data_IF_516080954243
#
_entry.id   IF_516080954243
#
_cell.length_a   1.000
_cell.length_b   1.000
_cell.length_c   1.000
_cell.angle_alpha   90.00
_cell.angle_beta   90.00
_cell.angle_gamma   90.00
#
_symmetry.space_group_name_H-M   'P 1'
#
loop_
_entity.id
_entity.type
_entity.pdbx_description
1 polymer ?
#
# COMPACT_ATOMS: atom_id res chain seq x y z
N UNK A 1 23.26 22.94 1.50
CA UNK A 1 22.95 22.09 2.65
C UNK A 1 23.11 20.82 2.65
N UNK A 2 23.94 20.83 3.98
CA UNK A 2 24.83 19.81 4.31
C UNK A 2 23.85 19.45 5.27
N UNK A 3 23.67 17.66 5.30
CA UNK A 3 23.06 16.87 5.94
C UNK A 3 24.17 15.96 6.45
N UNK A 4 23.46 15.35 7.81
CA UNK A 4 24.38 14.30 8.57
C UNK A 4 23.59 12.93 8.54
N UNK A 5 22.61 12.28 7.98
CA UNK A 5 21.93 11.30 8.01
C UNK A 5 20.67 11.42 6.30
N UNK A 6 20.62 10.39 5.33
CA UNK A 6 20.49 10.29 4.62
C UNK A 6 18.49 10.48 4.49
N UNK A 7 18.01 9.95 5.88
CA UNK A 7 16.29 10.28 6.17
C UNK A 7 16.14 11.66 6.19
N UNK A 8 17.09 12.56 6.83
CA UNK A 8 16.75 14.08 7.08
C UNK A 8 16.96 14.50 5.76
N UNK A 9 18.08 14.08 4.89
CA UNK A 9 18.22 15.04 3.62
C UNK A 9 16.53 14.76 2.32
N UNK A 10 16.24 13.45 2.57
CA UNK A 10 15.20 13.06 2.06
C UNK A 10 13.85 13.78 2.64
N UNK A 11 13.93 13.84 4.07
CA UNK A 11 12.68 14.34 4.52
C UNK A 11 13.25 15.83 4.44
N UNK A 12 13.90 16.91 4.32
CA UNK A 12 14.27 18.04 3.67
C UNK A 12 13.16 18.52 2.69
N UNK A 13 13.42 17.35 1.50
CA UNK A 13 13.16 17.13 -0.27
C UNK A 13 11.77 17.17 0.33
N UNK A 14 11.15 16.07 0.48
CA UNK A 14 9.93 15.92 1.00
C UNK A 14 8.80 17.16 1.63
N UNK A 15 9.35 17.65 2.72
CA UNK A 15 8.72 19.12 3.23
C UNK A 15 8.60 20.25 2.17
N UNK A 16 9.35 20.43 1.43
CA UNK A 16 9.64 21.39 0.27
C UNK A 16 7.87 20.99 -0.91
N UNK A 17 7.72 20.04 -0.87
CA UNK A 17 6.50 19.47 -2.00
C UNK A 17 6.82 19.69 -3.06
N UNK A 18 7.91 20.40 -3.80
CA UNK A 18 7.82 21.15 -4.74
C UNK A 18 8.60 19.78 -6.09
N UNK A 19 9.52 18.82 -5.29
CA UNK A 19 10.24 17.81 -6.13
C UNK A 19 9.68 16.43 -6.40
N UNK A 20 10.01 15.91 -6.97
CA UNK A 20 9.76 15.02 -7.37
C UNK A 20 11.07 13.88 -7.58
N UNK A 21 11.34 12.74 -7.07
CA UNK A 21 12.31 11.93 -7.75
C UNK A 21 12.19 11.29 -9.16
N UNK A 22 13.37 11.20 -9.66
CA UNK A 22 13.68 11.48 -11.33
C UNK A 22 14.68 10.07 -11.42
N UNK A 23 15.66 9.99 -11.21
CA UNK A 23 16.47 9.01 -10.84
C UNK A 23 18.12 8.69 -10.66
N UNK A 24 18.59 7.76 -9.80
CA UNK A 24 19.55 7.83 -9.13
C UNK A 24 20.80 7.26 -10.29
N UNK A 25 22.05 8.28 -10.17
CA UNK A 25 23.27 8.14 -10.92
C UNK A 25 25.08 7.78 -9.55
N UNK A 26 25.16 6.59 -9.59
CA UNK A 26 25.74 5.70 -8.89
C UNK A 26 27.78 6.43 -9.35
N UNK A 27 28.46 7.12 -9.32
CA UNK A 27 29.46 7.90 -9.25
C UNK A 27 30.86 7.30 -8.27
N UNK A 28 32.23 7.19 -9.01
CA UNK A 28 33.65 7.35 -7.63
C UNK A 28 32.91 7.55 -6.66
N UNK A 29 32.61 8.89 -6.42
CA UNK A 29 32.55 10.06 -5.39
C UNK A 29 31.58 9.09 -4.81
N UNK A 30 30.65 8.59 -5.26
CA UNK A 30 29.48 7.97 -4.07
C UNK A 30 28.41 8.00 -5.21
N UNK A 31 27.11 8.44 -4.58
CA UNK A 31 25.55 8.36 -4.79
C UNK A 31 24.96 9.72 -5.15
N UNK A 32 24.55 9.70 -6.47
CA UNK A 32 23.51 11.15 -6.76
C UNK A 32 22.48 11.06 -7.01
N UNK A 33 21.71 11.48 -6.08
CA UNK A 33 20.06 11.22 -6.29
C UNK A 33 19.40 12.67 -6.88
N UNK A 34 18.99 12.45 -7.72
CA UNK A 34 18.24 13.77 -8.58
C UNK A 34 17.08 13.65 -8.46
N UNK A 35 16.33 15.00 -8.31
CA UNK A 35 15.09 15.37 -8.61
C UNK A 35 14.53 16.41 -9.33
N UNK A 36 13.64 16.23 -9.85
CA UNK A 36 12.75 16.90 -10.67
C UNK A 36 11.62 18.33 -9.67
N UNK A 37 11.52 19.24 -10.59
CA UNK A 37 10.38 19.78 -10.35
C UNK A 37 8.83 19.15 -10.43
N UNK A 38 7.88 18.96 -9.67
CA UNK A 38 6.76 17.87 -9.65
C UNK A 38 5.50 18.97 -10.15
N UNK A 39 5.81 19.92 -10.70
CA UNK A 39 4.60 20.61 -11.31
C UNK A 39 4.62 20.59 -12.83
N UNK A 40 5.20 19.89 -13.29
CA UNK A 40 5.36 19.99 -14.80
C UNK A 40 4.91 18.41 -14.75
N UNK A 41 4.58 18.20 -15.87
CA UNK A 41 3.94 16.62 -16.88
C UNK A 41 5.76 15.72 -16.99
N UNK A 42 5.46 14.83 -16.25
CA UNK A 42 6.58 13.56 -16.32
C UNK A 42 7.14 13.81 -17.99
N UNK A 43 6.04 13.71 -18.99
CA UNK A 43 6.15 14.09 -20.36
C UNK A 43 6.00 15.14 -20.66
N UNK A 44 7.46 15.82 -21.44
CA UNK A 44 7.04 17.12 -22.04
C UNK A 44 7.60 17.87 -21.75
N UNK A 45 8.19 19.48 -22.23
CA UNK A 45 8.74 20.33 -21.36
C UNK A 45 8.60 20.24 -20.09
N UNK A 46 10.37 19.91 -19.65
CA UNK A 46 10.60 19.88 -18.11
C UNK A 46 10.76 21.39 -17.53
N UNK A 47 10.66 21.52 -16.13
CA UNK A 47 11.18 22.60 -15.76
C UNK A 47 12.71 22.80 -15.87
N UNK A 48 13.23 23.88 -15.87
CA UNK A 48 14.93 24.13 -15.53
C UNK A 48 15.58 23.97 -14.61
N UNK A 49 14.40 24.23 -13.13
CA UNK A 49 15.10 24.18 -12.02
C UNK A 49 14.87 22.20 -11.52
N UNK A 50 16.16 22.32 -11.30
CA UNK A 50 16.25 20.94 -10.13
C UNK A 50 17.28 20.56 -9.14
N UNK A 51 17.20 19.65 -8.11
CA UNK A 51 17.66 19.90 -7.22
C UNK A 51 18.61 18.27 -7.53
N UNK A 52 19.66 18.00 -6.29
CA UNK A 52 20.35 16.42 -6.22
C UNK A 52 20.83 16.45 -4.95
N UNK A 53 20.54 15.36 -4.31
CA UNK A 53 21.06 14.62 -3.06
C UNK A 53 22.90 14.10 -3.76
N UNK A 54 23.83 14.55 -2.76
CA UNK A 54 25.09 13.78 -3.07
C UNK A 54 25.04 13.16 -2.19
N UNK A 55 25.77 11.69 -1.88
CA UNK A 55 25.63 10.58 -0.86
C UNK A 55 27.06 10.49 -1.51
N UNK A 56 28.50 11.14 -0.28
CA UNK A 56 29.92 11.11 -0.60
C UNK A 56 29.68 9.27 0.14
N UNK A 57 31.04 8.64 -0.88
CA UNK A 57 31.49 7.55 -0.39
C UNK A 57 32.35 7.23 0.69
N UNK A 58 33.05 8.53 1.20
CA UNK A 58 33.84 8.67 1.84
C UNK A 58 33.66 9.25 3.15
N UNK A 59 32.07 9.84 3.32
CA UNK A 59 31.46 10.34 4.44
C UNK A 59 30.27 10.39 4.36
N UNK A 60 29.84 9.94 5.60
CA UNK A 60 27.76 9.46 6.24
C UNK A 60 27.38 10.73 5.67
N UNK A 61 27.89 12.04 5.11
CA UNK A 61 27.23 13.41 4.98
C UNK A 61 26.45 12.95 3.61
N UNK A 62 25.19 13.76 3.64
CA UNK A 62 24.51 14.25 2.36
C UNK A 62 24.30 15.48 2.39
N UNK A 63 24.91 15.83 0.80
CA UNK A 63 25.08 17.24 0.56
C UNK A 63 24.12 17.52 -0.57
N UNK A 64 23.20 18.75 -0.25
CA UNK A 64 21.48 18.92 -1.25
C UNK A 64 22.41 19.81 -2.48
N UNK A 65 22.48 19.81 -3.38
CA UNK A 65 22.59 20.98 -4.59
C UNK A 65 21.56 21.34 -5.07
N UNK A 66 21.53 22.82 -5.27
CA UNK A 66 20.23 23.61 -5.98
C UNK A 66 20.85 23.73 -7.29
N UNK A 67 20.06 23.94 -8.38
CA UNK A 67 20.22 24.70 -9.96
C UNK A 67 20.24 26.08 -9.29
N UNK A 68 21.20 26.87 -9.56
CA UNK A 68 20.81 28.33 -10.08
C UNK A 68 19.68 28.80 -11.21
N UNK A 69 19.38 28.25 -12.36
CA UNK A 69 17.75 28.81 -12.45
C UNK A 69 16.47 28.52 -11.81
N UNK A 70 15.94 29.25 -12.52
CA UNK A 70 14.59 29.56 -11.87
C UNK A 70 13.67 28.61 -12.53
N UNK A 71 12.57 28.24 -11.83
CA UNK A 71 11.22 27.71 -12.57
C UNK A 71 10.72 28.01 -13.63
N UNK A 72 10.75 27.53 -14.53
CA UNK A 72 10.65 27.82 -16.10
C UNK A 72 9.03 27.17 -16.45
N UNK A 73 8.10 27.01 -15.44
CA UNK A 73 6.93 26.17 -16.03
C UNK A 73 5.72 27.34 -15.39
N UNK A 74 4.74 27.67 -16.29
CA UNK A 74 3.47 28.20 -15.97
C UNK A 74 2.75 27.11 -14.59
N UNK A 75 2.37 27.69 -14.02
CA UNK A 75 1.50 26.48 -12.66
C UNK A 75 0.10 25.84 -13.34
N UNK A 76 0.69 24.59 -14.11
CA UNK A 76 -0.11 23.66 -14.82
C UNK A 76 -0.62 22.73 -13.71
N UNK A 77 -1.45 23.01 -13.36
CA UNK A 77 -2.62 23.01 -12.02
C UNK A 77 -1.92 22.44 -10.79
N UNK A 78 -2.70 23.29 -10.12
CA UNK A 78 -2.37 22.59 -8.32
C UNK A 78 -3.24 21.54 -8.08
N UNK A 79 -3.51 20.24 -8.71
CA UNK A 79 -3.51 19.02 -8.35
C UNK A 79 -2.75 17.93 -7.59
N UNK A 80 -2.56 17.86 -6.01
CA UNK A 80 -1.65 17.48 -5.88
C UNK A 80 -1.77 15.84 -6.06
N UNK A 81 -0.23 15.91 -6.48
CA UNK A 81 -0.14 14.30 -7.01
C UNK A 81 -0.30 13.59 -5.54
N UNK A 82 -0.19 14.05 -4.16
CA UNK A 82 0.43 13.04 -3.41
C UNK A 82 -0.75 13.69 -2.38
N UNK A 83 -1.34 12.47 -1.76
CA UNK A 83 -2.47 12.74 -0.75
C UNK A 83 -1.40 13.60 0.22
N UNK A 84 -1.67 14.70 0.93
CA UNK A 84 -1.12 15.24 2.12
C UNK A 84 -0.93 14.13 3.35
N UNK A 85 0.20 14.42 4.12
CA UNK A 85 0.48 13.48 5.37
C UNK A 85 -0.46 13.54 6.29
N UNK A 86 -0.91 14.92 6.70
CA UNK A 86 -2.42 15.04 7.97
C UNK A 86 -3.60 14.25 7.44
N UNK A 87 -3.82 14.28 5.88
CA UNK A 87 -4.91 13.56 5.35
C UNK A 87 -4.68 12.02 5.14
N UNK A 88 -3.22 11.66 5.14
CA UNK A 88 -3.61 9.72 5.01
C UNK A 88 -3.55 9.36 6.59
N UNK A 89 -3.53 9.83 7.92
CA UNK A 89 -3.51 9.62 9.28
C UNK A 89 -4.95 9.32 9.80
N UNK A 90 -5.82 10.53 8.72
CA UNK A 90 -7.16 10.98 9.34
C UNK A 90 -7.80 9.50 8.23
N UNK A 91 -6.98 9.20 7.12
CA UNK A 91 -7.58 8.30 5.48
C UNK A 91 -7.63 6.91 6.83
N UNK A 92 -6.30 6.97 7.44
CA UNK A 92 -5.82 5.63 8.33
C UNK A 92 -7.02 5.01 9.43
N UNK A 93 -7.83 6.62 10.42
CA UNK A 93 -8.35 5.78 11.31
C UNK A 93 -9.29 5.91 10.85
N UNK A 94 -10.05 6.45 9.48
CA UNK A 94 -11.08 5.99 8.86
C UNK A 94 -11.44 4.71 8.46
N UNK A 95 -10.39 3.73 8.11
CA UNK A 95 -10.09 2.55 7.61
C UNK A 95 -9.80 1.81 8.26
N UNK A 96 -9.44 2.09 9.88
CA UNK A 96 -9.74 1.13 10.89
C UNK A 96 -10.99 0.86 11.41
N UNK A 97 -11.94 2.06 11.29
CA UNK A 97 -13.26 2.06 11.22
C UNK A 97 -14.00 0.97 10.37
N UNK A 98 -13.15 0.20 9.36
CA UNK A 98 -13.80 -0.16 8.28
C UNK A 98 -14.97 0.76 7.61
N UNK A 99 -14.60 1.89 7.57
CA UNK A 99 -15.38 2.34 6.27
C UNK A 99 -14.97 2.32 4.79
N UNK A 100 -16.02 2.15 4.24
CA UNK A 100 -15.68 1.91 2.45
C UNK A 100 -15.39 3.47 1.62
N UNK A 101 -14.33 3.32 0.59
CA UNK A 101 -13.52 4.42 0.14
C UNK A 101 -14.39 5.54 -0.22
N UNK A 102 -15.86 5.36 -0.77
CA UNK A 102 -16.86 6.70 -1.19
C UNK A 102 -16.90 6.75 0.16
N UNK A 103 -17.67 6.51 1.60
CA UNK A 103 -17.61 7.29 2.31
C UNK A 103 -16.65 7.86 3.99
N UNK A 104 -15.45 7.21 3.12
CA UNK A 104 -14.04 8.46 3.53
C UNK A 104 -14.19 9.46 2.60
N UNK A 105 -14.43 9.33 1.57
CA UNK A 105 -14.76 10.26 0.66
C UNK A 105 -15.71 11.91 1.04
N UNK A 106 -16.54 11.63 1.61
CA UNK A 106 -17.99 12.29 2.23
C UNK A 106 -17.45 12.75 3.44
N UNK A 107 -17.05 11.88 4.17
CA UNK A 107 -16.18 12.63 5.79
C UNK A 107 -14.88 13.46 5.09
N UNK A 108 -14.28 13.32 4.60
CA UNK A 108 -13.21 14.38 4.01
C UNK A 108 -13.45 15.38 3.45
N UNK A 109 -14.57 15.24 2.53
CA UNK A 109 -15.32 16.91 2.55
C UNK A 109 -16.24 17.51 3.34
N UNK A 110 -16.92 16.69 4.26
CA UNK A 110 -17.20 17.23 5.40
C UNK A 110 -16.84 18.21 6.51
N UNK A 111 -15.30 17.72 6.43
CA UNK A 111 -14.33 18.14 6.87
C UNK A 111 -13.55 19.37 6.58
N UNK A 112 -14.00 19.50 5.34
CA UNK A 112 -13.44 20.70 4.25
C UNK A 112 -12.06 20.45 3.76
N UNK A 113 -11.75 19.75 3.63
CA UNK A 113 -10.06 18.71 3.17
C UNK A 113 -10.75 18.80 1.69
N UNK A 114 -10.04 19.05 0.66
CA UNK A 114 -9.67 18.83 -0.49
C UNK A 114 -9.71 17.65 -0.82
N UNK A 115 -10.37 16.90 -1.58
CA UNK A 115 -10.68 15.62 -1.74
C UNK A 115 -9.26 15.15 -2.55
N UNK A 116 -8.71 14.56 -2.67
CA UNK A 116 -7.90 13.55 -3.19
C UNK A 116 -8.51 12.56 -4.05
N UNK A 117 -8.11 12.44 -5.22
CA UNK A 117 -8.83 11.65 -6.12
C UNK A 117 -9.81 10.00 -5.48
N UNK A 118 -10.65 9.54 -5.99
CA UNK A 118 -10.91 8.56 -5.74
C UNK A 118 -9.81 7.38 -5.79
N UNK A 119 -8.98 7.39 -6.80
CA UNK A 119 -7.97 6.91 -7.90
C UNK A 119 -6.81 6.87 -6.60
N UNK A 120 -6.41 7.95 -6.19
CA UNK A 120 -5.48 8.04 -5.07
C UNK A 120 -5.63 7.68 -3.47
N UNK A 121 -7.05 7.91 -3.07
CA UNK A 121 -7.71 7.13 -2.12
C UNK A 121 -7.56 5.33 -2.27
N UNK A 122 -8.33 4.97 -3.04
CA UNK A 122 -7.92 3.65 -3.35
C UNK A 122 -6.38 3.09 -3.43
N UNK A 123 -5.60 3.67 -4.05
CA UNK A 123 -4.11 3.59 -4.18
C UNK A 123 -3.54 3.45 -2.90
N UNK A 124 -3.92 3.97 -2.02
CA UNK A 124 -3.55 4.55 -0.42
C UNK A 124 -3.89 3.23 0.74
N UNK A 125 -4.87 3.25 0.07
CA UNK A 125 -5.94 2.03 1.00
C UNK A 125 -5.31 0.76 0.59
N UNK A 126 -4.99 0.45 -0.57
CA UNK A 126 -4.26 -0.50 -1.57
C UNK A 126 -2.63 -0.85 -0.71
N UNK A 127 -2.01 0.36 -0.50
CA UNK A 127 -0.85 0.01 0.27
C UNK A 127 -1.08 -0.19 1.88
N UNK A 128 -1.72 0.54 2.54
CA UNK A 128 -2.23 0.20 4.08
C UNK A 128 -2.43 -1.55 4.06
N UNK A 129 -4.09 -1.77 3.15
CA UNK A 129 -4.18 -3.33 3.23
C UNK A 129 -2.82 -4.43 3.03
N UNK A 130 -2.00 -3.68 2.19
CA UNK A 130 -0.76 -4.71 1.96
C UNK A 130 -0.24 -4.82 3.06
N UNK A 131 0.44 -3.92 4.07
CA UNK A 131 0.74 -3.60 5.17
C UNK A 131 0.34 -4.64 6.14
N UNK A 132 -1.08 -3.87 6.52
CA UNK A 132 -1.55 -5.08 7.49
C UNK A 132 -2.37 -5.74 7.24
N UNK A 133 -2.95 -6.76 6.21
CA UNK A 133 -3.13 -7.83 6.01
C UNK A 133 -2.07 -8.80 5.05
N UNK A 134 -1.28 -8.50 4.47
CA UNK A 134 -0.60 -9.04 4.01
C UNK A 134 -0.51 -8.82 2.38
N UNK A 135 0.20 -9.74 1.88
CA UNK A 135 0.08 -9.47 -0.09
C UNK A 135 -1.70 -10.09 -0.11
N UNK A 136 -2.24 -9.56 -1.37
CA UNK A 136 -3.46 -10.20 -2.27
C UNK A 136 -3.53 -11.06 -2.75
N UNK A 137 -1.86 -11.96 -2.93
CA UNK A 137 -1.74 -13.47 -3.50
C UNK A 137 -1.54 -14.17 -2.57
N UNK A 138 -2.25 -15.38 -2.55
CA UNK A 138 -1.91 -15.94 -1.21
C UNK A 138 -1.47 -17.27 -2.52
N UNK A 139 -0.07 -18.21 -2.21
CA UNK A 139 -0.34 -19.35 -2.92
C UNK A 139 -0.43 -20.74 -3.01
N UNK A 140 -0.74 -21.40 -3.43
CA UNK A 140 -1.35 -22.94 -3.18
C UNK A 140 -0.66 -23.06 -1.75
N UNK A 141 0.25 -23.52 -1.70
CA UNK A 141 1.58 -23.84 -0.51
C UNK A 141 0.93 -23.21 0.77
N UNK A 142 0.99 -22.16 0.28
CA UNK A 142 0.25 -21.00 1.48
C UNK A 142 -0.88 -21.42 1.99
N UNK A 143 -1.86 -21.78 1.34
CA UNK A 143 -3.35 -22.05 1.89
C UNK A 143 -3.27 -23.90 2.78
N UNK A 144 -2.20 -24.35 1.59
CA UNK A 144 -2.27 -25.90 2.32
C UNK A 144 -1.54 -26.08 3.69
N UNK A 145 -0.46 -25.21 4.00
CA UNK A 145 0.27 -25.24 5.34
C UNK A 145 -1.18 -24.65 6.15
N UNK A 146 -1.58 -23.31 5.93
CA UNK A 146 -3.03 -22.50 6.79
C UNK A 146 -3.66 -23.99 7.13
N UNK A 147 -4.02 -24.33 6.46
CA UNK A 147 -5.46 -25.77 6.40
C UNK A 147 -4.52 -26.55 7.67
N UNK A 148 -3.41 -27.15 7.28
CA UNK A 148 -2.73 -27.66 8.22
C UNK A 148 -2.67 -27.19 9.65
N UNK A 149 -2.08 -26.06 9.56
CA UNK A 149 -2.01 -25.32 11.32
C UNK A 149 -3.17 -25.27 11.30
N UNK A 150 -4.28 -24.90 10.76
CA UNK A 150 -5.86 -24.69 11.24
C UNK A 150 -6.59 -25.86 11.77
N UNK A 151 -6.07 -26.94 11.22
CA UNK A 151 -6.65 -28.26 11.51
C UNK A 151 -6.09 -29.02 12.60
N UNK A 152 -5.06 -28.51 13.49
CA UNK A 152 -4.50 -29.11 13.99
C UNK A 152 -4.54 -28.60 15.23
N UNK A 153 -5.52 -27.34 15.29
CA UNK A 153 -6.25 -26.80 16.54
C UNK A 153 -7.07 -26.73 16.73
N UNK A 154 -8.50 -27.21 17.36
CA UNK A 154 -9.80 -26.78 17.70
C UNK A 154 -9.49 -25.56 18.54
N UNK A 155 -10.20 -24.02 17.95
CA UNK A 155 -10.46 -23.64 19.20
C UNK A 155 -10.83 -23.14 20.18
N UNK A 156 -10.12 -22.64 20.68
CA UNK A 156 -11.07 -22.41 22.14
C UNK A 156 -12.47 -21.86 22.39
N UNK A 157 -12.62 -20.30 21.84
CA UNK A 157 -13.86 -19.80 20.96
C UNK A 157 -14.70 -20.64 19.87
N UNK A 158 -16.24 -20.94 20.69
CA UNK A 158 -16.98 -20.87 20.03
C UNK A 158 -17.42 -20.46 18.60
N UNK A 159 -17.48 -18.84 18.84
CA UNK A 159 -17.16 -18.49 17.18
C UNK A 159 -16.12 -18.74 16.08
N UNK A 160 -14.97 -19.11 16.66
CA UNK A 160 -13.91 -18.98 15.50
C UNK A 160 -13.91 -20.49 14.51
N UNK A 161 -13.74 -19.95 13.40
CA UNK A 161 -13.96 -20.93 12.57
C UNK A 161 -12.75 -21.78 12.79
N UNK A 162 -12.91 -22.77 11.96
CA UNK A 162 -11.50 -23.23 11.72
C UNK A 162 -11.65 -24.80 10.77
N UNK A 163 -10.51 -25.12 10.08
CA UNK A 163 -10.76 -26.25 9.06
C UNK A 163 -11.05 -27.56 9.81
N UNK A 164 -11.82 -28.47 8.97
CA UNK A 164 -12.37 -29.58 9.52
C UNK A 164 -11.47 -30.47 8.71
N UNK A 165 -11.77 -30.08 7.41
CA UNK A 165 -10.83 -30.91 6.32
C UNK A 165 -10.83 -29.91 4.90
N UNK A 166 -9.42 -30.78 4.34
CA UNK A 166 -9.14 -29.84 2.92
C UNK A 166 -9.03 -31.19 1.82
N UNK A 167 -9.20 -31.30 0.57
CA UNK A 167 -8.74 -31.75 -0.51
C UNK A 167 -8.18 -30.81 -1.85
N UNK A 168 -7.09 -31.16 -2.40
CA UNK A 168 -6.84 -30.61 -3.55
C UNK A 168 -7.18 -32.02 -4.57
N UNK A 169 -7.96 -31.32 -5.93
CA UNK A 169 -8.40 -31.59 -6.97
C UNK A 169 -7.70 -31.73 -7.84
N UNK A 170 -6.86 -32.85 -8.20
CA UNK A 170 -6.19 -32.47 -10.01
C UNK A 170 -7.53 -32.77 -10.77
N UNK A 171 -7.04 -32.30 -12.04
CA UNK A 171 -8.14 -32.60 -13.45
C UNK A 171 -7.54 -33.18 -14.17
N UNK A 172 -7.58 -34.66 -14.41
CA UNK A 172 -7.09 -36.14 -14.93
C UNK A 172 -6.34 -35.69 -16.39
N UNK A 173 -7.17 -34.54 -17.04
CA UNK A 173 -6.96 -34.47 -18.73
C UNK A 173 -5.78 -33.70 -19.03
N UNK A 174 -4.80 -33.33 -18.30
CA UNK A 174 -3.20 -32.68 -18.80
C UNK A 174 -3.11 -31.47 -18.45
N UNK A 175 -4.31 -30.66 -18.01
CA UNK A 175 -4.29 -29.50 -18.25
C UNK A 175 -3.67 -28.99 -16.99
N UNK A 176 -2.14 -28.80 -16.55
CA UNK A 176 -1.82 -28.63 -15.42
C UNK A 176 -2.24 -27.08 -14.51
N UNK A 177 -3.42 -26.46 -15.11
CA UNK A 177 -3.74 -25.27 -14.81
C UNK A 177 -4.88 -24.89 -14.16
N UNK A 178 -5.79 -26.13 -13.90
CA UNK A 178 -7.18 -26.64 -13.48
C UNK A 178 -6.83 -27.40 -12.10
N UNK A 179 -6.67 -26.84 -10.89
CA UNK A 179 -6.53 -27.71 -10.10
C UNK A 179 -7.73 -26.46 -8.74
N UNK A 180 -8.67 -27.64 -8.67
CA UNK A 180 -9.55 -27.07 -7.25
C UNK A 180 -9.28 -27.28 -5.88
N UNK A 181 -8.87 -26.13 -5.11
CA UNK A 181 -9.05 -26.34 -3.55
C UNK A 181 -10.00 -26.23 -2.93
N UNK A 182 -10.52 -27.39 -1.89
CA UNK A 182 -12.02 -27.42 -1.35
C UNK A 182 -11.62 -27.68 -0.23
N UNK A 183 -11.96 -27.06 0.94
CA UNK A 183 -11.95 -26.67 2.39
C UNK A 183 -13.04 -26.71 3.18
N UNK A 184 -13.22 -27.43 4.15
CA UNK A 184 -14.71 -27.12 4.98
C UNK A 184 -14.44 -26.51 6.41
N UNK A 185 -14.89 -25.42 6.33
CA UNK A 185 -14.89 -24.51 7.62
C UNK A 185 -15.95 -24.91 8.41
N UNK A 186 -15.34 -25.21 9.79
CA UNK A 186 -16.90 -25.27 11.27
C UNK A 186 -16.34 -24.30 11.68
N UNK A 187 -17.39 -24.11 12.92
CA UNK A 187 -17.43 -23.36 14.05
C UNK A 187 -18.30 -24.19 14.75
N UNK A 188 -17.69 -24.31 16.41
CA UNK A 188 -18.30 -24.77 17.47
C UNK A 188 -20.07 -25.09 17.63
N UNK A 189 -19.96 -23.78 17.08
CA UNK A 189 -21.92 -23.26 17.65
C UNK A 189 -23.18 -24.54 16.65
N UNK A 190 -22.46 -24.56 15.35
CA UNK A 190 -23.12 -25.21 14.24
C UNK A 190 -23.60 -26.21 14.62
N UNK A 191 -23.13 -27.03 15.68
CA UNK A 191 -24.15 -28.27 16.25
C UNK A 191 -24.98 -27.58 16.96
N UNK A 192 -25.64 -26.77 17.79
CA UNK A 192 -26.25 -25.93 18.77
C UNK A 192 -27.22 -25.88 18.00
N UNK A 193 -27.56 -25.96 16.64
CA UNK A 193 -29.14 -25.75 16.09
C UNK A 193 -30.51 -26.57 16.18
N UNK A 194 -31.22 -26.12 16.70
CA UNK A 194 -32.29 -27.56 17.05
C UNK A 194 -32.87 -28.23 15.73
N UNK A 195 -32.42 -29.51 16.07
CA UNK A 195 -33.18 -29.84 14.58
C UNK A 195 -34.49 -29.96 14.49
N UNK A 196 -35.14 -29.31 13.67
CA UNK A 196 -36.07 -29.12 13.28
C UNK A 196 -36.41 -30.47 12.55
N UNK A 197 -37.69 -31.02 13.97
CA UNK A 197 -38.12 -32.41 13.11
C UNK A 197 -39.13 -31.57 12.19
N UNK A 198 -39.41 -32.36 11.26
CA UNK A 198 -40.50 -32.44 9.89
C UNK A 198 -41.57 -33.07 11.08
N UNK A 199 -42.79 -32.05 11.27
CA UNK A 199 -43.86 -32.83 11.48
C UNK A 199 -44.50 -33.43 10.58
N UNK A 200 -44.77 -34.83 10.78
CA UNK A 200 -45.51 -35.67 10.28
C UNK A 200 -46.63 -35.02 9.58
N UNK A 201 -46.70 -35.38 8.29
CA UNK A 201 -48.43 -35.27 7.83
C UNK A 201 -49.07 -36.19 7.83
#
# INVERSE_FOLDING_TARGET
MVFINTEEAEEAVIKEDQWSYHYTNTIAAGKKKFFRCNKVKARGKQCDAGIYLLFESTNDNVVLFRSTSDHTHDNIGEKPSRIPTEVKTIIQELFELKLKPKVIIEVLHERGITPSSIHQLNNFLRTIKSTTLGPTSISLGEIEQWCLESSQSIPESDDAPFVASYQIIYDDDGDINERSFVFLLQQKDFYKLPRYKKKPC
#
